data_IF_697074977989
#
_entry.id   IF_697074977989
#
_cell.length_a   1.000
_cell.length_b   1.000
_cell.length_c   1.000
_cell.angle_alpha   90.00
_cell.angle_beta   90.00
_cell.angle_gamma   90.00
#
_symmetry.space_group_name_H-M   'P 1'
#
loop_
_entity.id
_entity.type
_entity.pdbx_description
1 polymer ?
#
# COMPACT_ATOMS: atom_id res chain seq x y z
N UNK A 1 32.94 -3.65 5.73
CA UNK A 1 33.91 -3.28 4.59
C UNK A 1 34.77 -4.73 4.78
N UNK A 2 35.54 -4.82 5.34
CA UNK A 2 36.56 -6.30 5.71
C UNK A 2 35.97 -7.70 5.77
N UNK A 3 34.77 -7.59 6.36
CA UNK A 3 34.30 -8.96 6.59
C UNK A 3 33.37 -9.61 5.60
N UNK A 4 32.91 -8.69 4.62
CA UNK A 4 31.79 -9.21 3.67
C UNK A 4 32.59 -9.20 2.45
N UNK A 5 33.93 -8.11 1.86
CA UNK A 5 34.97 -7.98 0.96
C UNK A 5 36.33 -8.18 0.67
N UNK A 6 36.63 -8.63 2.23
CA UNK A 6 37.68 -9.35 2.29
C UNK A 6 39.07 -7.94 2.09
N UNK A 7 40.01 -8.99 1.08
CA UNK A 7 41.40 -8.28 0.78
C UNK A 7 40.87 -7.62 -0.54
N UNK A 8 39.48 -7.62 -1.23
CA UNK A 8 39.50 -7.07 -2.25
C UNK A 8 38.42 -5.98 -2.60
N UNK A 9 38.23 -4.89 -1.03
CA UNK A 9 37.89 -3.90 -0.65
C UNK A 9 38.97 -3.10 -1.31
N UNK A 10 39.98 -3.53 -1.40
CA UNK A 10 41.56 -2.56 -1.49
C UNK A 10 41.47 -2.01 -2.85
N UNK A 11 41.02 -3.27 -3.94
CA UNK A 11 40.60 -3.34 -5.44
C UNK A 11 39.75 -2.01 -5.83
N UNK A 12 40.35 -0.93 -7.09
CA UNK A 12 39.21 -0.13 -7.23
C UNK A 12 38.60 -0.78 -8.24
N UNK A 13 38.41 -2.09 -8.68
CA UNK A 13 37.52 -2.46 -9.43
C UNK A 13 35.72 -2.87 -8.59
N UNK A 14 36.30 -3.73 -6.71
CA UNK A 14 35.33 -3.70 -6.26
C UNK A 14 34.44 -2.59 -6.28
N UNK A 15 34.87 -1.35 -6.27
CA UNK A 15 34.02 0.14 -6.25
C UNK A 15 33.26 0.50 -7.64
N UNK A 16 33.92 0.52 -8.53
CA UNK A 16 33.67 0.54 -10.17
C UNK A 16 32.43 0.06 -10.33
N UNK A 17 31.77 -0.97 -9.73
CA UNK A 17 31.14 -2.15 -10.05
C UNK A 17 29.57 -1.31 -9.17
N UNK A 18 28.98 -1.40 -7.99
CA UNK A 18 28.51 -0.35 -7.17
C UNK A 18 28.26 1.29 -7.83
N UNK A 19 29.42 1.45 -8.17
CA UNK A 19 29.00 3.18 -8.69
C UNK A 19 28.55 3.14 -10.21
N UNK A 20 28.79 1.67 -11.00
CA UNK A 20 28.38 1.92 -12.52
C UNK A 20 26.84 1.32 -12.09
N UNK A 21 26.40 0.74 -11.46
CA UNK A 21 25.19 0.10 -11.15
C UNK A 21 24.27 1.95 -10.36
N UNK A 22 24.81 2.10 -9.60
CA UNK A 22 24.41 3.56 -9.22
C UNK A 22 24.27 5.02 -10.75
N UNK A 23 25.13 4.54 -11.09
CA UNK A 23 25.07 5.34 -12.64
C UNK A 23 23.86 4.84 -13.30
N UNK A 24 23.81 4.03 -13.52
CA UNK A 24 22.80 3.01 -14.42
C UNK A 24 21.59 3.10 -13.60
N UNK A 25 21.05 3.14 -12.61
CA UNK A 25 19.99 3.35 -11.73
C UNK A 25 19.57 4.68 -11.66
N UNK A 26 20.52 5.65 -11.54
CA UNK A 26 20.23 6.88 -11.67
C UNK A 26 19.97 7.49 -13.02
N UNK A 27 20.22 6.88 -14.03
CA UNK A 27 20.20 7.58 -15.33
C UNK A 27 18.45 6.69 -15.85
N UNK A 28 17.87 5.42 -15.23
CA UNK A 28 16.98 4.87 -15.73
C UNK A 28 15.70 5.46 -14.83
N UNK A 29 16.33 5.71 -12.99
CA UNK A 29 14.95 6.60 -12.42
C UNK A 29 14.84 7.92 -12.55
N UNK A 30 15.96 8.70 -12.49
CA UNK A 30 16.16 10.05 -12.33
C UNK A 30 15.19 11.03 -13.36
N UNK A 31 14.95 11.03 -14.48
CA UNK A 31 13.93 11.20 -15.20
C UNK A 31 12.43 11.55 -14.09
N UNK A 32 12.20 10.58 -13.98
CA UNK A 32 10.70 10.36 -13.33
C UNK A 32 10.59 10.57 -11.87
N UNK A 33 11.75 10.48 -10.97
CA UNK A 33 12.22 11.32 -9.72
C UNK A 33 12.35 12.59 -9.87
N UNK A 34 12.60 13.21 -10.65
CA UNK A 34 12.80 14.40 -11.15
C UNK A 34 11.60 15.33 -11.20
N UNK A 35 10.69 14.51 -12.11
CA UNK A 35 9.26 14.81 -12.31
C UNK A 35 8.66 14.80 -10.99
N UNK A 36 8.49 13.97 -10.41
CA UNK A 36 7.95 13.98 -9.05
C UNK A 36 8.04 14.62 -8.30
N UNK A 37 10.06 14.79 -7.56
CA UNK A 37 10.43 15.85 -6.93
C UNK A 37 9.29 17.23 -7.27
N UNK A 38 9.47 17.56 -8.42
CA UNK A 38 8.92 18.59 -8.93
C UNK A 38 7.09 19.37 -8.64
N UNK A 39 6.73 17.70 -8.67
CA UNK A 39 5.31 17.60 -8.56
C UNK A 39 5.23 17.77 -6.85
N UNK A 40 5.82 17.11 -6.25
CA UNK A 40 6.38 17.16 -4.51
C UNK A 40 6.88 18.30 -4.40
N UNK A 41 7.54 19.51 -4.63
CA UNK A 41 7.34 20.81 -4.06
C UNK A 41 6.49 21.30 -4.63
N UNK A 42 6.02 21.27 -5.44
CA UNK A 42 4.57 22.63 -6.13
C UNK A 42 3.00 22.33 -5.25
N UNK A 43 2.98 21.16 -4.59
CA UNK A 43 2.16 20.69 -3.89
C UNK A 43 2.36 20.73 -2.49
N UNK A 44 3.62 20.61 -2.18
CA UNK A 44 4.21 20.64 -0.85
C UNK A 44 3.66 19.50 -0.43
N UNK A 45 4.43 18.32 -0.48
CA UNK A 45 3.93 16.92 -0.24
C UNK A 45 5.20 16.83 0.46
N UNK A 46 5.21 17.47 2.27
CA UNK A 46 5.88 16.92 3.04
C UNK A 46 4.93 16.02 3.89
N UNK A 47 5.64 14.91 4.60
CA UNK A 47 5.13 14.11 5.42
C UNK A 47 5.00 15.04 6.91
N UNK A 48 4.12 15.02 7.53
CA UNK A 48 4.23 15.43 8.90
C UNK A 48 4.90 14.60 9.84
N UNK A 49 5.69 15.13 10.45
CA UNK A 49 6.87 14.40 11.49
C UNK A 49 5.95 13.40 12.03
N UNK A 50 4.82 13.81 12.61
CA UNK A 50 3.82 12.93 13.25
C UNK A 50 2.63 11.70 12.98
N UNK A 51 3.50 11.99 11.81
CA UNK A 51 2.61 10.89 10.55
C UNK A 51 3.62 9.71 10.77
N UNK A 52 4.77 10.14 10.07
CA UNK A 52 6.02 9.03 9.96
C UNK A 52 5.62 8.45 11.42
N UNK A 53 6.11 9.11 12.34
CA UNK A 53 6.44 8.33 13.56
C UNK A 53 4.89 7.50 14.24
N UNK A 54 4.28 7.74 13.95
CA UNK A 54 2.85 7.12 14.33
C UNK A 54 2.78 5.56 13.17
N UNK A 55 2.91 5.75 11.79
CA UNK A 55 3.70 4.55 11.12
C UNK A 55 4.59 3.89 10.90
N UNK A 56 5.63 4.36 12.30
CA UNK A 56 6.87 3.41 12.82
C UNK A 56 6.64 2.56 13.68
N UNK A 57 7.28 1.63 13.44
CA UNK A 57 7.04 0.36 14.04
C UNK A 57 7.61 0.19 15.95
N UNK A 58 7.23 0.08 17.00
CA UNK A 58 8.10 -0.28 17.94
C UNK A 58 8.47 -1.70 18.44
N UNK A 59 9.01 -1.63 19.19
CA UNK A 59 9.83 -2.94 19.11
C UNK A 59 9.08 -4.31 19.72
N UNK A 60 7.74 -3.76 20.72
CA UNK A 60 6.95 -4.53 20.94
C UNK A 60 5.93 -5.24 19.53
N UNK A 61 5.58 -4.35 18.61
CA UNK A 61 5.00 -4.69 17.20
C UNK A 61 5.56 -6.14 17.14
N UNK A 62 7.09 -6.39 17.09
CA UNK A 62 7.48 -7.76 16.64
C UNK A 62 7.16 -9.03 17.52
N UNK A 63 6.43 -8.88 19.01
CA UNK A 63 6.09 -9.82 19.80
C UNK A 63 4.68 -9.44 19.59
N UNK A 64 3.60 -9.02 18.55
CA UNK A 64 2.45 -8.94 18.18
C UNK A 64 2.24 -9.94 17.22
N UNK A 65 1.10 -11.21 17.07
CA UNK A 65 0.86 -11.81 16.25
C UNK A 65 0.04 -11.26 15.08
N UNK A 66 0.44 -11.57 13.79
CA UNK A 66 -0.66 -11.24 13.08
C UNK A 66 -1.94 -11.32 13.11
N UNK A 67 -1.97 -12.71 12.97
CA UNK A 67 -3.50 -13.83 13.29
C UNK A 67 -3.44 -13.99 14.94
N UNK A 68 -4.63 -14.13 15.23
CA UNK A 68 -4.71 -15.10 16.89
C UNK A 68 -4.09 -15.99 16.43
N UNK A 69 -3.45 -16.74 17.37
CA UNK A 69 -2.00 -17.74 16.98
C UNK A 69 -3.38 -19.42 16.88
N UNK A 70 -2.37 -20.04 16.42
CA UNK A 70 -3.15 -21.09 16.42
C UNK A 70 -3.40 -22.02 17.60
N UNK A 71 -3.02 -21.70 18.92
CA UNK A 71 -3.37 -22.02 19.71
C UNK A 71 -4.55 -20.76 20.73
N UNK A 72 -4.44 -19.34 20.38
CA UNK A 72 -5.67 -19.00 20.46
C UNK A 72 -7.21 -19.42 19.54
N UNK A 73 -6.75 -19.65 18.30
CA UNK A 73 -7.87 -20.12 17.61
C UNK A 73 -8.47 -21.74 18.17
N UNK A 74 -7.61 -22.42 18.68
CA UNK A 74 -8.14 -23.59 19.59
C UNK A 74 -8.69 -23.27 20.74
N UNK A 75 -7.84 -22.35 21.16
CA UNK A 75 -8.76 -21.97 22.83
C UNK A 75 -10.44 -21.45 22.50
N UNK A 76 -10.49 -20.39 21.28
CA UNK A 76 -11.89 -20.32 21.27
C UNK A 76 -12.66 -21.31 20.34
N UNK A 77 -12.01 -22.38 20.00
CA UNK A 77 -12.80 -23.49 19.26
C UNK A 77 -13.54 -24.40 20.67
N UNK A 78 -12.45 -24.79 21.67
CA UNK A 78 -13.12 -25.69 22.31
C UNK A 78 -13.46 -24.33 23.89
N UNK A 79 -13.52 -23.41 24.03
CA UNK A 79 -14.41 -22.10 24.63
C UNK A 79 -15.09 -21.66 24.25
N UNK A 80 -16.00 -21.79 23.06
CA UNK A 80 -16.77 -21.45 22.77
C UNK A 80 -16.91 -19.98 22.82
N UNK A 81 -16.27 -19.02 22.89
CA UNK A 81 -16.21 -17.83 23.15
C UNK A 81 -15.55 -16.99 21.41
N UNK A 82 -17.11 -16.56 20.72
CA UNK A 82 -16.55 -15.50 20.02
C UNK A 82 -16.38 -13.81 20.33
N UNK A 83 -15.98 -13.61 21.39
CA UNK A 83 -15.22 -12.54 21.37
C UNK A 83 -14.37 -12.01 20.47
N UNK A 84 -14.69 -10.89 19.43
CA UNK A 84 -13.36 -10.55 18.63
C UNK A 84 -12.43 -9.59 20.09
N UNK A 85 -11.14 -10.13 19.38
CA UNK A 85 -9.96 -9.80 20.11
C UNK A 85 -10.06 -8.05 20.13
N UNK A 86 -9.97 -7.31 20.47
CA UNK A 86 -10.17 -5.78 20.87
C UNK A 86 -8.89 -5.47 19.72
N UNK A 87 -9.24 -4.25 18.54
CA UNK A 87 -8.14 -4.66 17.85
C UNK A 87 -7.49 -3.53 18.79
N UNK A 88 -6.08 -4.50 18.97
CA UNK A 88 -4.78 -3.59 19.44
C UNK A 88 -4.38 -2.39 18.84
N UNK A 89 -5.49 -1.20 19.16
CA UNK A 89 -5.58 -0.19 18.04
C UNK A 89 -4.23 0.53 17.63
N UNK A 90 -3.36 -0.06 18.66
CA UNK A 90 -1.93 0.60 18.50
C UNK A 90 -0.79 0.12 18.21
N UNK A 91 -0.71 -0.87 18.03
CA UNK A 91 0.48 -1.95 17.72
C UNK A 91 0.47 -2.70 16.39
N UNK A 92 1.52 -2.33 15.52
CA UNK A 92 1.40 -3.06 14.03
C UNK A 92 1.62 -4.59 14.38
N UNK A 93 1.47 -5.42 13.41
CA UNK A 93 1.25 -6.92 14.07
C UNK A 93 2.35 -7.76 13.05
N UNK A 94 3.51 -7.66 13.57
CA UNK A 94 5.22 -7.79 12.79
C UNK A 94 5.92 -9.01 13.21
N UNK A 95 5.56 -9.82 14.38
CA UNK A 95 5.55 -11.14 14.81
C UNK A 95 6.02 -12.26 13.80
N UNK A 96 7.35 -12.78 13.67
CA UNK A 96 7.31 -13.61 12.44
C UNK A 96 7.52 -14.84 13.13
N UNK A 97 7.30 -15.04 14.71
CA UNK A 97 6.79 -16.34 15.06
C UNK A 97 8.25 -16.41 15.98
N UNK A 98 7.48 -17.11 17.48
CA UNK A 98 8.33 -17.55 18.65
C UNK A 98 9.46 -19.05 18.06
N UNK A 99 8.86 -20.04 17.52
CA UNK A 99 9.48 -21.30 16.93
C UNK A 99 10.07 -20.63 15.96
N UNK A 100 10.33 -19.74 14.42
CA UNK A 100 10.78 -19.12 13.76
C UNK A 100 11.71 -18.39 14.55
N UNK A 101 11.92 -17.66 15.34
CA UNK A 101 12.71 -16.82 16.46
C UNK A 101 13.84 -17.60 16.56
N UNK A 102 13.44 -18.63 17.30
CA UNK A 102 14.55 -19.71 17.58
C UNK A 102 15.43 -20.57 16.82
N UNK A 103 14.59 -21.30 16.12
CA UNK A 103 15.31 -21.34 14.69
C UNK A 103 16.06 -20.66 14.21
N UNK A 104 15.99 -19.22 14.22
CA UNK A 104 16.32 -18.62 13.51
C UNK A 104 18.22 -18.22 13.88
N UNK A 105 17.55 -17.88 16.12
CA UNK A 105 18.60 -17.84 16.57
C UNK A 105 20.07 -18.89 16.31
N UNK A 106 19.64 -20.17 16.64
CA UNK A 106 19.91 -21.38 15.88
C UNK A 106 20.54 -21.63 14.38
N UNK A 107 20.12 -21.25 13.48
CA UNK A 107 20.63 -20.49 12.36
C UNK A 107 21.58 -19.31 12.03
N UNK A 108 21.83 -18.43 13.12
CA UNK A 108 22.77 -17.81 13.14
C UNK A 108 24.26 -18.40 13.65
N UNK A 109 23.96 -19.09 14.93
CA UNK A 109 25.18 -20.23 15.75
C UNK A 109 25.77 -21.04 14.72
N UNK A 110 24.76 -21.55 13.90
CA UNK A 110 25.04 -22.98 13.00
C UNK A 110 25.58 -22.34 12.00
N UNK A 111 25.72 -21.46 11.29
CA UNK A 111 26.11 -20.96 10.76
C UNK A 111 27.71 -19.98 10.40
N UNK A 112 27.57 -18.99 11.70
CA UNK A 112 29.31 -18.96 12.38
C UNK A 112 29.92 -20.11 12.34
N UNK A 113 29.66 -20.61 13.11
CA UNK A 113 30.27 -22.07 13.65
C UNK A 113 31.02 -22.58 12.48
N UNK A 114 30.42 -22.42 11.15
CA UNK A 114 30.73 -23.68 10.44
C UNK A 114 32.24 -22.80 9.37
N UNK A 115 32.74 -23.72 8.82
CA UNK A 115 34.19 -23.80 8.15
C UNK A 115 33.86 -23.04 6.78
N UNK A 116 33.03 -22.98 5.76
CA UNK A 116 32.75 -22.18 5.09
C UNK A 116 33.06 -20.97 4.85
N UNK A 117 33.66 -20.15 4.42
CA UNK A 117 33.85 -18.64 4.16
C UNK A 117 32.96 -17.95 3.68
N UNK A 118 32.50 -18.78 2.91
CA UNK A 118 31.36 -18.18 1.90
C UNK A 118 30.02 -17.85 2.42
N UNK A 119 29.46 -18.77 3.59
CA UNK A 119 28.55 -18.70 3.90
C UNK A 119 28.31 -17.92 5.34
N UNK A 120 29.91 -17.62 6.16
CA UNK A 120 29.69 -16.82 6.98
C UNK A 120 29.79 -15.21 6.40
N UNK A 121 29.74 -15.13 5.51
CA UNK A 121 29.70 -13.69 4.84
C UNK A 121 28.50 -13.67 4.45
N UNK A 122 27.11 -14.45 3.82
CA UNK A 122 26.23 -14.91 3.41
C UNK A 122 25.48 -13.87 5.42
N UNK A 123 25.78 -15.34 6.25
CA UNK A 123 25.02 -14.55 7.18
C UNK A 123 25.45 -13.51 7.82
N UNK A 124 26.86 -12.64 7.78
CA UNK A 124 27.02 -11.46 8.40
C UNK A 124 25.78 -10.50 7.03
N UNK A 125 26.04 -10.36 6.02
CA UNK A 125 25.13 -9.89 5.11
C UNK A 125 23.58 -10.12 5.38
N UNK A 126 22.54 -11.07 5.52
CA UNK A 126 21.77 -11.24 5.92
C UNK A 126 21.65 -10.98 7.07
N UNK A 127 22.61 -10.75 8.59
CA UNK A 127 22.25 -10.29 10.05
C UNK A 127 22.49 -8.76 9.93
N UNK A 128 23.51 -8.41 8.98
CA UNK A 128 23.47 -6.71 8.43
C UNK A 128 22.38 -6.19 8.10
N UNK A 129 21.92 -6.86 7.06
CA UNK A 129 19.97 -6.81 6.62
C UNK A 129 19.32 -6.33 7.71
N UNK A 130 19.46 -7.56 8.36
CA UNK A 130 18.27 -7.83 9.63
C UNK A 130 18.50 -6.95 10.42
N UNK A 131 19.31 -6.33 11.11
CA UNK A 131 19.31 -5.63 11.60
C UNK A 131 19.31 -3.97 11.20
N UNK A 132 19.77 -3.84 10.41
CA UNK A 132 19.55 -2.54 9.44
C UNK A 132 17.76 -2.11 9.04
N UNK A 133 17.22 -3.09 8.66
CA UNK A 133 15.56 -3.57 8.48
C UNK A 133 15.11 -2.91 9.86
N UNK A 134 15.22 -3.64 10.64
CA UNK A 134 14.84 -3.26 12.18
C UNK A 134 15.19 -2.23 12.66
N UNK A 135 16.21 -1.15 12.43
CA UNK A 135 16.46 -0.24 12.70
C UNK A 135 15.55 1.06 12.03
N UNK A 136 15.68 0.77 10.58
CA UNK A 136 14.82 1.57 9.77
C UNK A 136 13.06 1.22 9.94
N UNK A 137 12.84 0.27 10.61
CA UNK A 137 11.50 -0.16 10.69
C UNK A 137 10.88 0.57 11.80
N UNK A 138 11.95 1.47 12.75
CA UNK A 138 11.72 1.70 14.37
C UNK A 138 11.72 3.02 14.17
N UNK A 139 11.93 3.44 12.43
CA UNK A 139 11.64 5.19 11.66
C UNK A 139 11.91 6.14 12.73
N UNK A 140 11.13 6.71 12.99
CA UNK A 140 11.09 8.07 13.88
C UNK A 140 10.89 7.53 15.74
N UNK A 141 10.52 6.61 16.09
CA UNK A 141 10.47 6.26 16.94
C UNK A 141 11.67 5.75 18.17
N UNK A 142 12.61 5.09 17.30
CA UNK A 142 14.33 5.27 17.49
C UNK A 142 14.82 6.53 17.02
N UNK A 143 14.75 7.11 18.63
CA UNK A 143 15.25 8.09 18.93
C UNK A 143 16.36 7.94 20.48
N UNK A 144 17.19 8.36 20.54
CA UNK A 144 18.10 8.05 21.60
C UNK A 144 19.18 9.43 21.63
N UNK A 145 18.75 10.21 22.83
CA UNK A 145 19.01 11.58 23.19
C UNK A 145 18.52 12.30 22.26
N UNK A 146 17.62 12.22 21.98
CA UNK A 146 16.78 13.41 20.89
C UNK A 146 16.85 13.60 19.35
N UNK A 147 18.04 12.31 18.70
CA UNK A 147 18.84 11.93 17.79
C UNK A 147 17.95 11.15 17.46
N UNK A 148 17.18 10.94 16.15
CA UNK A 148 16.55 10.04 15.31
C UNK A 148 17.43 9.58 14.19
N UNK A 149 18.37 8.63 14.08
CA UNK A 149 18.88 8.35 12.86
C UNK A 149 17.84 8.22 11.51
N UNK A 150 16.94 7.85 11.29
CA UNK A 150 15.48 8.11 10.46
C UNK A 150 15.55 9.44 10.52
N UNK A 151 15.48 9.98 11.07
CA UNK A 151 15.65 11.79 10.91
C UNK A 151 16.33 12.73 10.15
N UNK A 152 18.20 11.67 10.48
CA UNK A 152 18.75 12.25 9.99
C UNK A 152 18.40 11.92 7.77
N UNK A 153 18.16 10.49 8.19
CA UNK A 153 17.93 10.07 6.61
C UNK A 153 17.04 11.06 5.99
N UNK A 154 16.14 11.34 6.40
CA UNK A 154 14.72 12.48 5.75
C UNK A 154 15.46 13.72 5.56
N UNK A 155 16.29 13.96 6.46
CA UNK A 155 16.82 15.66 6.09
C UNK A 155 18.33 15.92 4.52
N UNK A 156 18.80 14.43 5.38
CA UNK A 156 19.86 14.51 4.16
C UNK A 156 19.69 13.38 2.50
N UNK A 157 18.83 12.42 2.34
CA UNK A 157 18.48 11.31 1.52
C UNK A 157 17.35 11.69 0.83
N UNK A 158 17.26 12.43 -0.35
CA UNK A 158 16.00 12.87 -1.05
C UNK A 158 15.21 11.49 -1.03
N UNK A 159 14.06 11.63 -1.07
CA UNK A 159 12.99 10.69 -1.04
C UNK A 159 12.52 10.05 0.33
N UNK A 160 13.17 10.28 1.48
CA UNK A 160 13.44 9.13 2.34
C UNK A 160 12.20 9.99 3.51
N UNK A 161 12.24 11.42 2.93
CA UNK A 161 10.77 12.62 3.70
C UNK A 161 9.26 11.66 3.11
N UNK A 162 9.36 11.34 2.14
CA UNK A 162 8.16 10.66 1.07
C UNK A 162 7.87 8.85 1.66
N UNK A 163 8.60 8.53 2.43
CA UNK A 163 8.33 7.37 3.20
C UNK A 163 7.41 7.93 4.50
N UNK A 164 5.69 7.61 4.25
CA UNK A 164 5.12 7.35 5.52
C UNK A 164 5.05 6.59 5.80
N UNK A 165 5.55 5.11 5.54
CA UNK A 165 5.33 4.04 6.60
C UNK A 165 6.57 3.10 6.94
N UNK A 166 7.49 3.98 7.28
CA UNK A 166 8.72 3.17 8.08
C UNK A 166 8.59 1.22 8.27
N UNK A 167 7.42 0.84 9.41
CA UNK A 167 7.31 0.02 9.88
C UNK A 167 7.09 -1.28 8.51
N UNK A 168 6.97 -0.69 7.30
CA UNK A 168 7.30 -1.70 6.00
C UNK A 168 8.57 -2.85 6.09
N UNK A 169 9.99 -1.90 6.33
CA UNK A 169 11.33 -2.78 6.68
C UNK A 169 10.66 -3.68 7.12
N UNK A 170 9.96 -4.15 8.11
CA UNK A 170 9.16 -5.55 9.15
C UNK A 170 9.58 -6.59 8.10
N UNK A 171 9.20 -6.18 6.70
CA UNK A 171 9.27 -7.43 5.73
C UNK A 171 10.41 -8.13 5.96
N UNK A 172 11.30 -7.58 5.51
CA UNK A 172 12.76 -7.98 5.41
C UNK A 172 13.38 -8.12 6.92
N UNK A 173 13.07 -8.21 8.06
CA UNK A 173 13.77 -8.95 9.09
C UNK A 173 12.21 -9.62 9.20
N UNK A 174 11.61 -9.97 8.74
CA UNK A 174 10.57 -11.45 8.73
C UNK A 174 11.23 -12.05 7.70
N UNK A 175 11.22 -11.98 6.70
CA UNK A 175 12.39 -12.24 5.42
C UNK A 175 13.63 -13.20 6.19
N UNK A 176 14.31 -12.20 6.43
CA UNK A 176 15.58 -12.57 7.27
C UNK A 176 15.55 -13.85 8.12
N UNK A 177 14.68 -13.88 9.44
CA UNK A 177 14.29 -14.55 10.41
C UNK A 177 14.20 -15.98 9.69
N UNK A 178 12.76 -15.88 9.17
CA UNK A 178 12.55 -16.94 7.76
C UNK A 178 13.92 -17.73 7.64
N UNK A 179 14.85 -16.94 6.30
CA UNK A 179 16.41 -17.67 6.03
C UNK A 179 16.75 -18.11 7.51
N UNK A 180 16.76 -17.46 8.55
CA UNK A 180 17.68 -18.18 9.06
C UNK A 180 16.88 -19.33 9.84
N UNK A 181 16.32 -19.51 10.04
CA UNK A 181 15.15 -20.35 10.77
C UNK A 181 15.43 -21.92 9.62
N UNK A 182 14.98 -21.48 8.76
CA UNK A 182 15.54 -22.34 7.60
C UNK A 182 16.94 -22.94 7.52
N UNK A 183 18.06 -22.10 7.76
CA UNK A 183 19.12 -22.40 8.41
C UNK A 183 19.91 -23.32 9.33
N UNK A 184 18.95 -22.88 10.39
CA UNK A 184 19.40 -23.42 11.77
C UNK A 184 17.96 -24.99 11.59
N UNK A 185 17.44 -24.94 10.85
CA UNK A 185 16.93 -26.54 10.42
C UNK A 185 17.73 -27.26 9.93
N UNK A 186 18.57 -26.58 9.02
CA UNK A 186 19.20 -27.38 7.87
C UNK A 186 20.82 -27.90 9.09
N UNK A 187 21.21 -26.71 9.55
CA UNK A 187 22.26 -26.78 10.69
C UNK A 187 21.99 -28.26 11.61
N UNK A 188 21.32 -28.21 12.21
CA UNK A 188 20.45 -29.28 13.32
C UNK A 188 20.52 -30.56 12.38
N UNK A 189 19.92 -30.66 11.37
CA UNK A 189 19.93 -32.03 10.57
C UNK A 189 21.21 -32.66 9.84
N UNK A 190 22.37 -31.64 9.84
CA UNK A 190 23.67 -31.99 9.28
C UNK A 190 24.63 -32.02 10.61
N UNK A 191 23.97 -31.80 12.12
CA UNK A 191 24.51 -31.96 12.93
C UNK A 191 24.24 -33.27 13.12
N UNK A 192 22.84 -33.98 12.95
CA UNK A 192 21.96 -35.66 13.44
C UNK A 192 23.12 -36.22 12.33
N UNK A 193 23.22 -35.94 11.11
CA UNK A 193 23.89 -36.55 10.46
C UNK A 193 25.36 -36.95 10.42
N UNK A 194 25.86 -35.94 11.11
CA UNK A 194 27.54 -36.55 11.35
C UNK A 194 27.78 -36.55 12.86
N UNK A 195 26.86 -36.69 13.75
CA UNK A 195 27.12 -36.48 15.24
C UNK A 195 26.87 -38.24 15.49
N UNK A 196 25.77 -38.17 15.07
CA UNK A 196 24.39 -39.19 15.34
C UNK A 196 24.22 -40.72 15.22
N UNK A 197 23.72 -41.65 14.96
CA UNK A 197 23.62 -42.80 14.31
C UNK A 197 22.34 -43.77 15.21
N UNK A 198 21.67 -44.57 14.41
CA UNK A 198 20.57 -45.42 14.68
C UNK A 198 19.33 -44.72 14.69
N UNK A 199 18.72 -45.27 16.12
CA UNK A 199 17.50 -44.17 16.73
C UNK A 199 17.81 -43.13 16.93
N UNK A 200 18.43 -42.79 17.73
CA UNK A 200 19.00 -40.94 18.25
C UNK A 200 19.14 -39.80 16.95
N UNK A 201 19.15 -41.04 16.25
CA UNK A 201 19.35 -39.52 14.35
C UNK A 201 18.09 -39.61 13.95
N UNK A 202 17.53 -40.69 14.17
CA UNK A 202 15.60 -40.89 13.37
C UNK A 202 14.72 -39.96 14.62
N UNK A 203 14.96 -40.06 16.07
CA UNK A 203 14.29 -38.86 16.71
C UNK A 203 14.58 -37.60 16.54
N UNK A 204 16.23 -37.10 16.29
CA UNK A 204 16.00 -35.98 15.95
C UNK A 204 15.74 -35.75 14.79
N UNK A 205 15.55 -36.06 13.79
CA UNK A 205 15.26 -35.63 12.68
C UNK A 205 13.90 -35.62 12.68
N UNK A 206 12.88 -36.43 13.27
CA UNK A 206 11.48 -36.37 13.58
C UNK A 206 11.33 -34.70 14.46
N UNK A 207 12.18 -34.69 15.63
CA UNK A 207 12.18 -33.36 16.35
C UNK A 207 12.26 -32.19 15.31
N UNK A 208 13.11 -31.99 14.61
CA UNK A 208 13.23 -31.23 13.80
C UNK A 208 12.23 -31.21 12.51
N UNK A 209 11.68 -32.24 12.15
CA UNK A 209 10.66 -31.61 10.93
C UNK A 209 9.26 -31.48 11.95
N UNK A 210 9.26 -31.91 13.37
CA UNK A 210 7.67 -31.97 13.94
C UNK A 210 8.36 -30.01 14.68
N UNK A 211 9.24 -29.51 14.75
CA UNK A 211 9.60 -28.47 15.00
C UNK A 211 9.13 -27.16 14.11
N UNK A 212 9.68 -27.88 12.48
CA UNK A 212 9.45 -27.46 11.40
C UNK A 212 8.10 -26.86 10.96
N UNK A 213 7.33 -27.92 11.05
CA UNK A 213 5.67 -27.94 11.26
C UNK A 213 5.56 -27.37 11.92
N UNK A 214 5.66 -27.30 13.12
CA UNK A 214 5.45 -26.19 14.15
C UNK A 214 5.69 -24.63 13.98
N UNK A 215 6.54 -24.39 13.36
CA UNK A 215 6.84 -23.20 12.51
C UNK A 215 6.11 -22.74 11.72
N UNK A 216 5.80 -23.61 10.77
CA UNK A 216 4.65 -23.14 10.05
C UNK A 216 2.73 -22.79 9.86
N UNK A 217 2.73 -23.79 11.24
CA UNK A 217 1.28 -23.95 11.56
C UNK A 217 0.80 -22.69 12.74
N UNK A 218 2.56 -22.52 13.47
CA UNK A 218 1.94 -20.97 14.61
C UNK A 218 1.63 -19.86 14.25
N UNK A 219 1.61 -19.51 12.90
CA UNK A 219 1.53 -18.27 12.01
C UNK A 219 0.59 -18.59 11.06
N UNK A 220 -0.33 -19.71 10.98
CA UNK A 220 -1.26 -19.58 9.60
C UNK A 220 -2.12 -18.95 9.56
N UNK A 221 -1.96 -18.23 8.46
CA UNK A 221 -2.96 -16.99 7.73
C UNK A 221 -4.37 -17.79 7.29
N UNK A 222 -5.10 -16.60 8.18
CA UNK A 222 -6.85 -17.06 7.78
C UNK A 222 -6.76 -17.13 6.22
N UNK A 223 -8.01 -17.66 5.77
CA UNK A 223 -7.94 -17.52 4.17
C UNK A 223 -8.41 -15.75 3.81
N UNK A 224 -7.42 -15.19 2.55
CA UNK A 224 -7.57 -14.15 2.24
C UNK A 224 -9.14 -14.00 1.77
N UNK A 225 -9.60 -12.78 2.10
CA UNK A 225 -10.71 -12.20 1.08
C UNK A 225 -10.44 -11.97 -0.29
N UNK A 226 -10.23 -13.00 -1.43
CA UNK A 226 -10.55 -12.37 -2.75
C UNK A 226 -11.46 -11.26 -3.37
N UNK A 227 -10.95 -10.21 -3.81
CA UNK A 227 -12.23 -9.58 -4.64
C UNK A 227 -12.14 -10.13 -6.37
N UNK A 228 -13.01 -9.68 -6.83
CA UNK A 228 -13.35 -10.03 -8.15
C UNK A 228 -12.76 -8.95 -9.11
N UNK A 229 -11.31 -8.94 -9.33
CA UNK A 229 -10.73 -7.60 -10.34
C UNK A 229 -10.87 -7.47 -11.69
N UNK A 230 -12.00 -6.88 -12.92
CA UNK A 230 -11.77 -6.95 -13.68
C UNK A 230 -11.04 -7.54 -14.72
N UNK A 231 -11.26 -7.87 -15.68
CA UNK A 231 -10.35 -8.72 -16.23
C UNK A 231 -10.11 -7.99 -17.57
N UNK A 232 -9.45 -8.58 -18.57
CA UNK A 232 -8.77 -7.05 -19.44
C UNK A 232 -10.12 -7.53 -21.00
N UNK A 233 -10.70 -8.65 -20.76
CA UNK A 233 -11.98 -9.09 -21.24
C UNK A 233 -13.52 -8.50 -20.89
N UNK A 234 -13.26 -8.15 -19.27
CA UNK A 234 -14.53 -7.47 -19.16
C UNK A 234 -14.44 -6.18 -19.47
N UNK A 235 -15.55 -5.70 -20.58
CA UNK A 235 -15.27 -4.73 -21.18
C UNK A 235 -16.68 -4.21 -21.15
N UNK A 236 -17.20 -3.05 -19.62
CA UNK A 236 -18.31 -2.79 -19.44
C UNK A 236 -19.04 -2.28 -20.43
N UNK A 237 -19.79 -2.00 -20.72
CA UNK A 237 -20.82 -1.02 -21.98
C UNK A 237 -20.53 0.39 -21.84
N UNK A 238 -20.83 1.06 -20.32
CA UNK A 238 -20.49 2.34 -19.66
C UNK A 238 -18.93 2.71 -20.31
N UNK A 239 -17.86 1.82 -19.93
CA UNK A 239 -16.86 2.27 -20.30
C UNK A 239 -15.94 2.53 -22.17
N UNK A 240 -16.51 1.70 -22.67
CA UNK A 240 -16.33 1.86 -24.42
C UNK A 240 -17.29 3.13 -24.82
N UNK A 241 -18.70 3.58 -23.66
CA UNK A 241 -19.45 4.60 -24.55
C UNK A 241 -18.57 5.42 -24.27
N UNK A 242 -17.78 5.72 -23.09
CA UNK A 242 -17.26 6.57 -22.74
C UNK A 242 -16.03 7.64 -23.33
N UNK A 243 -15.55 5.71 -23.88
CA UNK A 243 -14.34 6.13 -24.84
C UNK A 243 -14.50 6.49 -25.94
N UNK A 244 -15.78 6.19 -26.31
CA UNK A 244 -16.19 6.65 -27.91
C UNK A 244 -17.28 7.53 -28.17
N UNK A 245 -17.95 7.88 -27.08
CA UNK A 245 -19.01 9.38 -26.87
C UNK A 245 -18.38 10.47 -26.15
N UNK A 246 -17.64 10.30 -25.76
CA UNK A 246 -16.76 11.51 -24.74
C UNK A 246 -15.56 12.26 -25.32
N UNK A 247 -15.38 13.78 -25.64
CA UNK A 247 -14.56 14.09 -25.95
C UNK A 247 -12.93 13.54 -25.44
N UNK A 248 -11.66 13.75 -25.84
CA UNK A 248 -10.94 13.02 -25.47
C UNK A 248 -10.28 14.13 -24.17
N UNK A 249 -10.59 15.32 -24.09
CA UNK A 249 -9.94 16.28 -22.95
C UNK A 249 -11.28 16.09 -21.60
N UNK A 250 -12.59 15.54 -21.77
CA UNK A 250 -14.04 15.30 -21.24
C UNK A 250 -12.78 14.74 -19.52
N UNK A 251 -13.58 15.40 -18.57
CA UNK A 251 -13.41 15.11 -17.15
C UNK A 251 -14.10 14.61 -16.32
N UNK A 252 -13.76 13.47 -15.81
CA UNK A 252 -15.17 12.14 -14.87
C UNK A 252 -15.19 12.33 -13.63
N UNK A 253 -16.16 12.19 -12.96
CA UNK A 253 -16.39 12.32 -11.30
C UNK A 253 -16.93 10.81 -11.56
N UNK A 254 -16.56 9.28 -10.86
CA UNK A 254 -17.21 8.23 -10.87
C UNK A 254 -17.85 8.05 -9.32
N UNK A 255 -19.04 7.91 -9.21
CA UNK A 255 -19.74 8.22 -7.63
C UNK A 255 -19.80 6.34 -8.00
N UNK A 256 -19.68 5.99 -6.21
CA UNK A 256 -19.73 6.20 -5.25
C UNK A 256 -18.21 7.03 -4.73
N UNK A 257 -18.32 7.96 -4.60
CA UNK A 257 -16.72 8.52 -3.96
C UNK A 257 -16.42 7.68 -2.61
N UNK A 258 -15.18 7.50 -2.09
CA UNK A 258 -15.04 6.96 -0.72
C UNK A 258 -15.85 8.00 0.52
N UNK A 259 -16.37 7.69 0.78
CA UNK A 259 -16.75 8.56 2.65
C UNK A 259 -16.22 8.38 3.73
N UNK A 260 -15.01 7.58 3.45
CA UNK A 260 -14.50 7.19 5.18
C UNK A 260 -13.08 7.00 4.58
N UNK A 261 -11.93 7.68 5.13
CA UNK A 261 -10.61 7.06 5.09
C UNK A 261 -9.93 5.35 5.68
N UNK A 262 -11.24 4.77 5.49
CA UNK A 262 -10.43 3.48 5.30
C UNK A 262 -9.83 2.37 4.50
N UNK A 263 -9.62 1.58 4.09
CA UNK A 263 -9.10 1.15 2.74
C UNK A 263 -9.55 0.43 2.50
N UNK A 264 -11.03 -0.08 2.64
CA UNK A 264 -12.26 -1.21 2.43
C UNK A 264 -12.75 0.01 1.54
N UNK A 265 -13.41 1.27 1.96
CA UNK A 265 -13.67 2.80 1.31
C UNK A 265 -13.35 2.81 0.36
N UNK A 266 -12.12 2.80 0.12
CA UNK A 266 -11.47 3.14 -1.56
C UNK A 266 -10.92 1.99 -2.60
N UNK A 267 -11.96 0.74 -1.82
CA UNK A 267 -11.84 -0.22 -3.19
C UNK A 267 -12.71 0.20 -4.51
N UNK A 268 -14.11 0.89 -4.23
CA UNK A 268 -14.79 1.64 -5.43
C UNK A 268 -13.95 2.34 -6.38
N UNK A 269 -12.88 3.53 -5.25
CA UNK A 269 -11.93 4.36 -6.04
C UNK A 269 -11.32 3.70 -6.89
N UNK A 270 -10.66 2.70 -6.01
CA UNK A 270 -9.56 1.81 -7.21
C UNK A 270 -10.30 1.37 -7.97
N UNK A 271 -11.22 0.80 -8.21
CA UNK A 271 -12.31 0.09 -9.17
C UNK A 271 -12.69 1.17 -10.28
N UNK A 272 -12.47 2.26 -10.11
CA UNK A 272 -12.67 3.07 -10.99
C UNK A 272 -11.39 3.93 -11.77
N UNK A 273 -10.34 3.72 -10.80
CA UNK A 273 -8.82 3.95 -11.46
C UNK A 273 -8.40 2.84 -12.39
N UNK A 274 -9.12 1.54 -12.13
CA UNK A 274 -8.37 0.31 -13.47
C UNK A 274 -9.50 0.85 -14.65
N UNK A 275 -11.04 1.21 -14.23
CA UNK A 275 -11.70 1.22 -15.17
C UNK A 275 -11.02 2.93 -16.32
N UNK A 276 -10.43 3.76 -15.78
CA UNK A 276 -9.90 4.83 -16.32
C UNK A 276 -8.87 4.78 -17.23
N UNK A 277 -8.26 3.23 -16.93
CA UNK A 277 -7.24 2.48 -17.66
C UNK A 277 -7.76 2.59 -19.08
N UNK A 278 -9.08 2.25 -19.20
CA UNK A 278 -9.82 1.39 -20.38
C UNK A 278 -10.52 2.88 -21.20
N UNK A 279 -11.34 3.67 -20.45
CA UNK A 279 -11.75 5.05 -20.95
C UNK A 279 -11.03 5.69 -21.61
N UNK A 280 -10.22 5.86 -20.90
CA UNK A 280 -8.78 7.21 -20.92
C UNK A 280 -9.27 8.43 -21.03
N UNK A 281 -10.05 8.68 -20.11
CA UNK A 281 -10.79 10.10 -19.72
C UNK A 281 -9.97 10.63 -18.05
N UNK A 282 -9.89 11.91 -17.96
CA UNK A 282 -9.49 12.13 -16.94
C UNK A 282 -10.78 12.12 -15.44
N UNK A 283 -10.19 11.77 -14.57
CA UNK A 283 -10.94 11.70 -13.22
C UNK A 283 -10.46 12.76 -12.53
N UNK A 284 -11.65 13.36 -11.35
CA UNK A 284 -11.17 14.27 -10.87
C UNK A 284 -11.10 13.38 -8.92
N UNK A 285 -11.80 12.11 -9.07
CA UNK A 285 -11.83 11.25 -8.25
C UNK A 285 -10.83 9.69 -8.13
N UNK A 286 -10.11 9.22 -6.80
CA UNK A 286 -9.04 8.27 -7.35
C UNK A 286 -8.59 7.84 -5.97
N UNK A 287 -7.57 7.25 -5.94
CA UNK A 287 -6.64 7.18 -4.91
C UNK A 287 -5.11 6.89 -5.16
N UNK A 288 -4.74 7.64 -3.96
CA UNK A 288 -3.11 7.64 -3.98
C UNK A 288 -2.64 8.08 -2.89
N UNK A 289 -1.60 7.43 -2.54
CA UNK A 289 -0.59 7.53 -1.23
C UNK A 289 -0.72 9.38 -0.51
N UNK A 290 -1.11 10.18 -1.33
CA UNK A 290 -1.35 11.12 -0.62
C UNK A 290 -2.35 11.69 -1.47
N UNK A 291 -3.53 12.30 -0.12
CA UNK A 291 -4.69 12.99 -0.96
C UNK A 291 -4.44 14.47 -0.54
N UNK A 292 -4.74 15.54 -1.37
CA UNK A 292 -4.89 16.97 -1.41
C UNK A 292 -5.74 17.37 -0.75
N UNK A 293 -5.30 18.74 -0.31
CA UNK A 293 -6.22 19.25 0.93
C UNK A 293 -7.82 19.52 -0.75
N UNK A 294 -7.21 20.06 -1.29
CA UNK A 294 -8.37 20.48 -2.67
C UNK A 294 -9.28 18.95 -2.88
N UNK A 295 -8.65 17.91 -2.96
CA UNK A 295 -9.76 16.72 -3.19
C UNK A 295 -10.22 16.53 -1.97
N UNK A 296 -9.71 16.13 -1.03
CA UNK A 296 -11.15 16.07 0.17
C UNK A 296 -12.15 17.27 0.22
N UNK A 297 -11.48 18.53 -0.09
CA UNK A 297 -12.72 19.57 0.24
C UNK A 297 -13.57 19.63 -1.27
N UNK A 298 -13.58 19.24 -1.99
CA UNK A 298 -14.49 18.05 -3.77
C UNK A 298 -15.24 17.45 -2.92
N UNK A 299 -14.49 16.27 -1.85
CA UNK A 299 -15.24 15.44 -1.71
C UNK A 299 -15.79 15.81 -0.38
N UNK A 300 -16.19 16.63 0.46
CA UNK A 300 -16.92 17.06 1.16
C UNK A 300 -18.23 17.50 0.40
N UNK A 301 -18.03 18.48 -0.42
CA UNK A 301 -18.85 19.20 -1.15
C UNK A 301 -19.61 18.49 -1.90
N UNK A 302 -19.47 17.28 -2.67
CA UNK A 302 -20.23 16.28 -3.13
C UNK A 302 -21.07 15.25 -2.72
N UNK A 303 -20.41 15.30 -0.83
CA UNK A 303 -21.11 14.27 0.27
C UNK A 303 -22.43 14.17 -0.24
N UNK A 304 -23.48 15.32 -0.38
CA UNK A 304 -24.54 14.92 -0.49
C UNK A 304 -25.39 14.50 -2.13
N UNK A 305 -24.16 14.55 -3.24
CA UNK A 305 -24.44 14.18 -4.26
C UNK A 305 -25.80 13.53 -4.70
N UNK A 306 -27.17 14.19 -5.72
CA UNK A 306 -27.06 14.95 -6.42
C UNK A 306 -27.50 16.01 -6.03
N UNK A 307 -27.22 17.30 -5.07
CA UNK A 307 -27.37 18.63 -4.83
C UNK A 307 -27.06 19.96 -5.69
N UNK A 308 -27.17 20.35 -5.63
CA UNK A 308 -26.97 21.91 -6.48
C UNK A 308 -25.36 22.39 -5.80
N UNK A 309 -24.98 22.16 -4.35
CA UNK A 309 -23.64 22.27 -4.00
C UNK A 309 -23.15 21.41 -4.68
N UNK A 310 -23.31 20.07 -4.69
CA UNK A 310 -22.55 19.01 -5.21
C UNK A 310 -22.19 19.68 -7.02
N UNK A 311 -23.35 19.74 -7.73
CA UNK A 311 -23.68 19.56 -9.04
C UNK A 311 -22.50 21.46 -9.25
N UNK A 312 -22.78 22.35 -8.63
CA UNK A 312 -21.89 23.90 -8.75
C UNK A 312 -19.86 23.51 -8.51
N UNK A 313 -20.14 22.46 -7.53
CA UNK A 313 -18.28 21.81 -6.94
C UNK A 313 -17.94 21.09 -7.93
N UNK A 314 -18.59 20.37 -8.80
CA UNK A 314 -18.09 19.66 -9.91
C UNK A 314 -17.87 20.32 -11.15
N UNK A 315 -18.96 21.25 -11.34
CA UNK A 315 -18.55 22.38 -12.29
C UNK A 315 -17.34 23.37 -12.67
N UNK A 316 -17.19 23.45 -11.00
CA UNK A 316 -16.23 24.51 -10.75
C UNK A 316 -14.92 23.40 -11.01
N UNK A 317 -14.99 22.44 -10.91
CA UNK A 317 -13.55 21.33 -11.04
C UNK A 317 -13.55 20.71 -12.91
N UNK A 318 -14.58 21.29 -13.75
CA UNK A 318 -14.17 21.39 -14.59
C UNK A 318 -14.99 20.15 -15.39
N UNK A 319 -15.59 19.40 -14.83
CA UNK A 319 -16.22 18.21 -14.49
C UNK A 319 -17.38 18.06 -15.76
N UNK A 320 -17.73 17.30 -16.64
CA UNK A 320 -18.43 17.48 -17.42
C UNK A 320 -19.08 16.19 -17.59
N UNK A 321 -18.82 14.75 -16.64
CA UNK A 321 -19.89 13.80 -16.91
C UNK A 321 -19.69 13.57 -15.61
N UNK A 322 -20.45 12.64 -15.13
CA UNK A 322 -20.79 11.98 -13.98
C UNK A 322 -21.06 9.96 -14.38
N UNK A 323 -20.47 9.33 -13.97
CA UNK A 323 -20.58 8.13 -13.96
C UNK A 323 -20.96 7.54 -12.48
N UNK A 324 -22.27 6.55 -12.45
CA UNK A 324 -22.92 7.04 -10.99
C UNK A 324 -23.41 4.94 -10.86
N UNK A 325 -22.67 4.37 -10.30
CA UNK A 325 -22.85 3.03 -9.86
C UNK A 325 -23.89 3.31 -9.35
N UNK A 326 -25.36 2.40 -9.27
CA UNK A 326 -26.93 2.50 -8.93
C UNK A 326 -27.71 1.44 -8.71
N UNK A 327 -27.92 1.17 -7.43
CA UNK A 327 -28.98 0.23 -7.46
C UNK A 327 -29.71 0.04 -8.39
N UNK A 328 -29.99 -1.03 -8.69
CA UNK A 328 -30.90 -1.75 -9.45
C UNK A 328 -32.58 -1.24 -9.03
N UNK A 329 -33.12 -0.32 -9.73
CA UNK A 329 -34.52 0.15 -9.58
C UNK A 329 -34.63 1.45 -9.16
N UNK A 330 -33.30 2.45 -8.95
CA UNK A 330 -33.72 3.41 -8.42
C UNK A 330 -34.02 4.92 -9.41
N UNK A 331 -34.64 5.62 -9.22
CA UNK A 331 -35.17 6.51 -10.08
C UNK A 331 -34.13 7.46 -10.72
N UNK A 332 -33.96 8.01 -11.91
CA UNK A 332 -33.12 8.72 -12.71
C UNK A 332 -32.86 9.82 -11.73
N UNK A 333 -31.64 10.44 -11.64
CA UNK A 333 -31.18 11.54 -11.17
C UNK A 333 -30.71 12.47 -12.07
N UNK A 334 -32.19 12.92 -12.96
CA UNK A 334 -31.98 13.74 -13.76
C UNK A 334 -32.54 15.56 -13.22
N UNK A 335 -31.92 16.21 -12.99
CA UNK A 335 -31.92 17.51 -11.93
C UNK A 335 -31.46 18.42 -12.47
N UNK A 336 -32.20 20.00 -12.43
CA UNK A 336 -31.69 21.38 -12.62
C UNK A 336 -31.39 21.78 -11.13
N UNK A 337 -30.18 22.23 -10.90
CA UNK A 337 -30.17 23.08 -10.21
C UNK A 337 -31.17 24.49 -9.77
N UNK A 338 -31.92 25.07 -8.53
CA UNK A 338 -31.95 25.53 -8.48
C UNK A 338 -32.25 27.42 -9.00
N UNK A 339 -30.77 27.91 -8.67
CA UNK A 339 -30.30 28.72 -10.11
C UNK A 339 -30.52 28.49 -11.31
N UNK A 340 -31.19 27.60 -11.73
CA UNK A 340 -31.11 26.96 -13.63
C UNK A 340 -30.21 27.44 -14.29
N UNK A 341 -28.74 27.31 -13.86
CA UNK A 341 -27.41 27.34 -14.19
C UNK A 341 -26.97 25.99 -14.98
N UNK A 342 -27.24 24.99 -14.79
CA UNK A 342 -26.94 23.53 -14.60
C UNK A 342 -27.79 22.23 -14.44
N UNK A 343 -27.39 21.27 -15.53
CA UNK A 343 -28.57 19.88 -15.91
C UNK A 343 -27.67 19.23 -15.42
N UNK A 344 -28.43 18.00 -14.80
CA UNK A 344 -27.65 16.83 -14.89
C UNK A 344 -28.78 16.16 -15.82
N UNK A 345 -27.92 15.42 -16.76
CA UNK A 345 -28.50 14.68 -17.77
C UNK A 345 -28.32 13.36 -17.98
N UNK A 346 -29.27 12.67 -18.16
CA UNK A 346 -28.90 11.03 -18.00
C UNK A 346 -28.73 10.91 -20.04
N UNK A 347 -27.98 10.15 -20.45
CA UNK A 347 -27.03 10.02 -20.97
C UNK A 347 -26.84 9.03 -21.86
N UNK A 348 -26.83 7.87 -20.96
CA UNK A 348 -26.44 6.88 -21.54
C UNK A 348 -26.86 5.23 -20.13
N UNK A 349 -27.14 4.38 -20.00
CA UNK A 349 -27.57 3.43 -18.88
C UNK A 349 -27.16 2.02 -19.50
N UNK A 350 -26.04 1.41 -18.69
CA UNK A 350 -25.72 0.31 -18.62
C UNK A 350 -26.36 -0.79 -17.43
N UNK A 351 -27.66 -1.80 -17.98
CA UNK A 351 -27.98 -2.31 -17.14
C UNK A 351 -27.04 -3.79 -16.74
N UNK A 352 -25.97 -4.10 -17.10
CA UNK A 352 -25.70 -5.17 -16.73
C UNK A 352 -24.50 -5.07 -15.82
N UNK A 353 -24.01 -3.69 -15.61
CA UNK A 353 -23.50 -3.13 -14.94
C UNK A 353 -23.67 -2.07 -13.65
N UNK A 354 -25.24 -1.92 -13.94
CA UNK A 354 -25.79 -1.24 -12.99
C UNK A 354 -25.61 0.48 -12.98
N UNK A 355 -24.65 0.57 -14.49
CA UNK A 355 -24.02 2.18 -14.23
C UNK A 355 -24.46 3.23 -15.06
N UNK A 356 -25.22 4.21 -14.39
CA UNK A 356 -25.34 5.41 -15.61
C UNK A 356 -24.30 6.32 -15.66
N UNK A 357 -24.72 7.04 -16.93
CA UNK A 357 -23.94 8.47 -17.07
C UNK A 357 -24.96 9.75 -17.13
N UNK A 358 -24.22 10.83 -16.61
CA UNK A 358 -24.98 11.71 -16.62
C UNK A 358 -23.51 12.95 -17.26
N UNK A 359 -24.25 13.97 -18.07
CA UNK A 359 -23.53 15.23 -18.52
C UNK A 359 -24.27 16.43 -17.67
N UNK A 360 -23.12 17.02 -17.24
CA UNK A 360 -23.06 18.54 -17.08
C UNK A 360 -23.14 19.19 -17.76
N UNK A 361 -24.84 19.73 -18.52
CA UNK A 361 -24.61 20.62 -19.17
C UNK A 361 -24.74 22.38 -18.50
N UNK A 362 -24.39 22.77 -18.71
CA UNK A 362 -24.69 24.40 -18.70
C UNK A 362 -26.05 24.59 -19.24
N UNK A 363 -27.05 25.39 -18.60
CA UNK A 363 -28.47 25.69 -19.07
C UNK A 363 -28.31 27.15 -19.49
N UNK A 364 -28.49 27.60 -20.50
CA UNK A 364 -28.67 29.16 -21.14
C UNK A 364 -28.89 29.49 -20.16
N UNK A 365 -28.53 31.27 -19.85
CA UNK A 365 -28.98 31.85 -18.81
C UNK A 365 -30.55 32.88 -19.15
N UNK A 366 -31.18 32.91 -18.25
CA UNK A 366 -32.54 33.12 -19.04
C UNK A 366 -32.34 34.86 -19.72
N UNK A 367 -32.99 35.02 -21.00
CA UNK A 367 -32.40 36.12 -21.30
C UNK A 367 -33.47 37.27 -21.17
N UNK A 368 -32.75 38.32 -20.46
CA UNK A 368 -32.90 38.91 -19.64
C UNK A 368 -33.90 39.84 -20.58
N UNK A 369 -35.31 39.83 -19.63
CA UNK A 369 -36.54 40.41 -20.60
C UNK A 369 -36.31 41.34 -20.59
N UNK A 370 -35.67 42.38 -20.22
CA UNK A 370 -35.17 43.91 -20.05
C UNK A 370 -34.09 44.34 -21.86
N UNK A 371 -33.64 43.14 -22.12
CA UNK A 371 -32.35 43.32 -22.77
C UNK A 371 -32.42 43.87 -24.26
N UNK A 372 -34.04 43.67 -24.73
CA UNK A 372 -34.82 44.35 -25.91
C UNK A 372 -34.96 45.59 -26.06
N UNK A 373 -35.49 46.16 -24.46
CA UNK A 373 -35.37 47.52 -24.28
C UNK A 373 -34.50 49.01 -24.28
N UNK A 374 -33.14 48.07 -24.46
CA UNK A 374 -31.55 48.98 -24.85
C UNK A 374 -31.30 49.25 -25.88
N UNK A 375 -32.28 49.94 -26.97
CA UNK A 375 -31.50 50.51 -28.35
C UNK A 375 -31.64 51.79 -27.91
N UNK A 376 -30.34 52.43 -27.39
CA UNK A 376 -30.44 53.42 -26.84
C UNK A 376 -30.33 55.07 -27.96
N UNK A 377 -30.15 55.97 -27.76
CA UNK A 377 -30.58 57.02 -26.81
C UNK A 377 -31.75 58.05 -28.00
#
# INVERSE_FOLDING_TARGET
AWILLGRKWRSPRTWLTPLLAFAVAGTMIGPVARVQMRVAKRHGLQRPAETVRRLSADWRDYSAPPYPSTWQRLRRWISGQQQPLPPSASLFRLHAGWVKYGLAVLGIVMVVRTRPRWKRRWAVFALALLVLAFCLSLGLRAAAGGISPYAWLMQWIPGYSQIRSPFRFAMFVQMMCVLFAATGIHGALRFANARLRGRSRLALRFVVFSIGLLAVVELWPPPAQLVRVPLSADKPAWAEWVREHTPRDAVLVCFPMPNRLTVEAYESATMWMIWQTRHERRMVNGYSAFTPQSHLTLQQRVARFPDDASLRALAEWGVTYCVVKRSAGAPSLERVTTDGRWRLQPVFVDNASVTEIYEIAPLPLPEDPFASHRVGP
#
